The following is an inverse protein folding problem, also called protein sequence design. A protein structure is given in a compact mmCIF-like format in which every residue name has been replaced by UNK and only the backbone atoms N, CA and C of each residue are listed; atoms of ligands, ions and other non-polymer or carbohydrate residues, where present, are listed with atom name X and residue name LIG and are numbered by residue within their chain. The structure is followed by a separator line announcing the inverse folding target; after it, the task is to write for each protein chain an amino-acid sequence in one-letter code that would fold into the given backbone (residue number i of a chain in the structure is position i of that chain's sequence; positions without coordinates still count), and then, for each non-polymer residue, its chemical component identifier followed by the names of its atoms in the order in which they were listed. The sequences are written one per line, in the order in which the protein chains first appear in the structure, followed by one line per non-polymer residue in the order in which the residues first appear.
data_IF_792934957057
#
_entry.id   IF_792934957057
#
_cell.length_a   1.000
_cell.length_b   1.000
_cell.length_c   1.000
_cell.angle_alpha   90.00
_cell.angle_beta   90.00
_cell.angle_gamma   90.00
#
_symmetry.space_group_name_H-M   'P 1'
#
loop_
_entity.id
_entity.type
_entity.pdbx_description
1 polymer ?
#
# COMPACT_ATOMS: atom_id res chain seq x y z
N UNK A 1 0.25 9.80 5.27
CA UNK A 1 0.58 11.32 5.31
C UNK A 1 -1.05 12.47 5.21
N UNK A 2 -1.76 12.29 4.32
CA UNK A 2 -2.31 13.47 4.07
C UNK A 2 -3.84 12.96 4.41
N UNK A 3 -4.52 11.78 4.85
CA UNK A 3 -4.91 10.94 5.91
C UNK A 3 -5.36 11.69 7.30
N UNK A 4 -4.05 12.38 7.72
CA UNK A 4 -3.77 12.87 9.33
C UNK A 4 -4.82 14.07 8.98
N UNK A 5 -3.67 14.88 7.65
CA UNK A 5 -4.05 16.51 7.54
C UNK A 5 -6.04 16.27 7.24
N UNK A 6 -6.68 15.64 6.45
CA UNK A 6 -7.83 15.72 6.57
C UNK A 6 -9.14 15.47 7.50
N UNK A 7 -7.92 14.31 8.41
CA UNK A 7 -9.30 14.61 9.88
C UNK A 7 -9.15 15.54 10.24
N UNK A 8 -7.44 16.20 10.58
CA UNK A 8 -7.14 17.51 11.25
C UNK A 8 -8.28 18.61 10.93
N UNK A 9 -8.35 18.46 9.69
CA UNK A 9 -9.14 19.61 9.00
C UNK A 9 -10.64 19.05 9.25
N UNK A 10 -11.26 18.26 9.23
CA UNK A 10 -12.57 17.23 10.01
C UNK A 10 -12.93 17.96 11.12
N UNK A 11 -11.89 18.49 12.28
CA UNK A 11 -12.36 18.74 14.02
C UNK A 11 -11.68 17.35 14.63
N UNK A 12 -11.08 16.06 13.95
CA UNK A 12 -10.79 15.46 15.05
C UNK A 12 -9.17 15.77 15.46
N UNK A 13 -9.08 14.93 16.61
CA UNK A 13 -7.43 15.32 17.33
C UNK A 13 -6.50 14.18 16.36
N UNK A 14 -5.03 14.78 16.89
CA UNK A 14 -4.27 13.57 16.37
C UNK A 14 -3.96 12.18 17.22
N UNK A 15 -4.65 12.43 18.50
CA UNK A 15 -4.92 11.26 18.76
C UNK A 15 -6.07 10.23 18.59
N UNK A 16 -7.35 10.59 17.83
CA UNK A 16 -8.31 10.18 17.21
C UNK A 16 -7.54 9.76 15.51
N UNK A 17 -6.78 10.41 14.90
CA UNK A 17 -6.51 10.03 13.56
C UNK A 17 -5.52 9.27 13.88
N UNK A 18 -4.43 8.98 14.98
CA UNK A 18 -3.94 7.59 15.11
C UNK A 18 -4.58 6.43 15.60
N UNK A 19 -6.02 6.25 16.45
CA UNK A 19 -6.77 5.49 16.19
C UNK A 19 -7.42 5.03 15.16
N UNK A 20 -7.88 5.75 14.30
CA UNK A 20 -8.31 5.28 13.03
C UNK A 20 -7.45 4.93 12.43
N UNK A 21 -6.33 5.08 12.10
CA UNK A 21 -4.97 4.98 11.43
C UNK A 21 -4.65 3.02 11.52
N UNK A 22 -4.86 3.02 13.37
CA UNK A 22 -4.40 1.81 13.99
C UNK A 22 -5.72 0.73 13.59
N UNK A 23 -6.59 0.75 13.68
CA UNK A 23 -7.67 0.60 12.87
C UNK A 23 -7.98 -0.09 11.43
N UNK A 24 -7.38 0.88 10.54
CA UNK A 24 -7.28 0.78 9.33
C UNK A 24 -6.35 -0.53 9.31
N UNK A 25 -5.11 0.23 9.76
CA UNK A 25 -4.06 -1.28 9.41
C UNK A 25 -4.75 -2.65 10.07
N UNK A 26 -4.91 -2.68 11.14
CA UNK A 26 -5.38 -3.58 11.75
C UNK A 26 -6.35 -4.73 10.85
N UNK A 27 -7.25 -3.83 10.41
CA UNK A 27 -8.35 -4.52 9.76
C UNK A 27 -7.77 -4.83 8.09
N UNK A 28 -6.94 -4.18 7.60
CA UNK A 28 -6.15 -4.72 6.52
C UNK A 28 -5.18 -6.23 6.76
N UNK A 29 -4.32 -5.99 8.28
CA UNK A 29 -3.57 -7.21 8.19
C UNK A 29 -4.40 -8.15 8.67
N UNK A 30 -5.66 -8.40 8.68
CA UNK A 30 -6.67 -9.39 9.42
C UNK A 30 -7.23 -9.71 8.31
N UNK A 31 -7.61 -9.18 6.97
CA UNK A 31 -8.64 -9.20 5.85
C UNK A 31 -7.37 -9.81 4.85
N UNK A 32 -6.50 -9.79 5.07
CA UNK A 32 -4.81 -9.97 3.88
C UNK A 32 -4.79 -11.54 3.57
N UNK A 33 -4.66 -12.08 4.64
CA UNK A 33 -4.96 -13.76 4.42
C UNK A 33 -5.96 -14.63 4.51
N UNK A 34 -7.27 -13.65 4.55
CA UNK A 34 -8.50 -14.29 4.48
C UNK A 34 -8.80 -14.18 3.01
N UNK A 35 -8.39 -12.82 2.01
CA UNK A 35 -8.53 -12.23 0.69
C UNK A 35 -7.46 -13.37 -0.48
N UNK A 36 -6.27 -13.58 0.50
CA UNK A 36 -5.31 -14.49 -0.15
C UNK A 36 -5.40 -15.62 -0.18
N UNK A 37 -6.12 -16.83 0.55
CA UNK A 37 -6.60 -17.59 1.17
C UNK A 37 -8.04 -17.75 0.46
N UNK A 38 -8.73 -16.80 0.04
CA UNK A 38 -9.89 -16.79 -0.55
C UNK A 38 -9.69 -17.34 -1.86
N UNK A 39 -8.45 -16.06 -2.83
CA UNK A 39 -8.19 -16.47 -3.88
C UNK A 39 -7.65 -17.36 -4.37
N UNK A 40 -6.61 -18.08 -3.41
CA UNK A 40 -5.90 -19.58 -3.83
C UNK A 40 -7.46 -20.92 -3.56
N UNK A 41 -8.14 -20.75 -3.28
CA UNK A 41 -9.50 -21.68 -2.94
C UNK A 41 -10.13 -21.31 -4.02
N UNK A 42 -10.28 -20.38 -4.90
CA UNK A 42 -11.16 -20.00 -6.34
C UNK A 42 -10.09 -19.56 -7.43
N UNK A 43 -9.21 -20.57 -7.99
CA UNK A 43 -8.22 -19.95 -9.13
C UNK A 43 -9.28 -19.77 -10.26
N UNK A 44 -10.29 -20.13 -10.57
CA UNK A 44 -11.58 -19.68 -11.30
C UNK A 44 -11.75 -18.24 -11.59
N UNK A 45 -11.75 -17.51 -10.23
CA UNK A 45 -11.87 -16.05 -10.17
C UNK A 45 -10.65 -15.37 -10.18
N UNK A 46 -10.41 -14.44 -11.71
CA UNK A 46 -8.96 -13.69 -12.03
C UNK A 46 -9.10 -13.19 -10.52
N UNK A 47 -7.46 -12.93 -9.90
CA UNK A 47 -7.00 -11.63 -9.04
C UNK A 47 -7.96 -10.13 -9.62
N UNK A 48 -7.64 -9.90 -10.71
CA UNK A 48 -7.98 -8.76 -11.41
C UNK A 48 -9.11 -8.31 -10.81
N UNK A 49 -10.55 -9.49 -10.71
CA UNK A 49 -11.62 -9.36 -10.66
C UNK A 49 -12.27 -8.83 -9.11
N UNK A 50 -11.20 -9.79 -8.13
CA UNK A 50 -11.19 -9.35 -6.76
C UNK A 50 -10.79 -8.41 -6.55
N UNK A 51 -9.65 -7.85 -7.14
CA UNK A 51 -9.28 -6.72 -6.59
C UNK A 51 -10.19 -5.02 -7.03
N UNK A 52 -10.54 -5.55 -8.67
CA UNK A 52 -11.75 -4.32 -8.95
C UNK A 52 -13.03 -4.56 -8.07
N UNK A 53 -13.20 -5.62 -7.44
CA UNK A 53 -14.69 -5.38 -6.33
C UNK A 53 -14.05 -4.71 -4.87
N UNK A 54 -13.06 -5.17 -4.77
CA UNK A 54 -12.40 -4.23 -3.58
C UNK A 54 -12.48 -2.46 -3.33
N UNK A 55 -11.80 -2.28 -5.02
CA UNK A 55 -11.60 -0.83 -5.19
C UNK A 55 -12.97 0.08 -5.77
N UNK A 56 -13.90 -0.66 -6.03
CA UNK A 56 -15.13 -0.66 -6.41
C UNK A 56 -15.94 0.06 -4.91
N UNK A 57 -16.07 -1.29 -4.33
CA UNK A 57 -16.61 -0.98 -2.57
C UNK A 57 -15.84 0.35 -1.75
N UNK A 58 -14.53 0.19 -2.25
CA UNK A 58 -13.88 1.39 -1.32
C UNK A 58 -14.43 2.84 -1.93
N UNK A 59 -14.75 3.05 -3.21
CA UNK A 59 -15.12 3.87 -3.86
C UNK A 59 -16.24 4.81 -3.10
N UNK A 60 -17.31 3.47 -2.99
CA UNK A 60 -18.67 3.77 -2.55
C UNK A 60 -18.22 4.00 -0.87
N UNK A 61 -17.52 3.35 -0.35
CA UNK A 61 -17.40 3.72 1.50
C UNK A 61 -16.74 5.33 1.09
N UNK A 62 -15.70 5.63 0.25
CA UNK A 62 -15.09 6.97 0.11
C UNK A 62 -16.39 7.98 -0.34
N UNK A 63 -17.20 7.59 -0.88
CA UNK A 63 -18.63 8.23 -1.32
C UNK A 63 -19.16 8.88 0.30
N UNK A 64 -19.72 7.63 0.47
CA UNK A 64 -20.07 7.70 1.73
C UNK A 64 -19.50 8.91 2.78
N UNK A 65 -18.14 8.43 3.11
CA UNK A 65 -17.52 9.59 4.16
C UNK A 65 -17.39 10.70 3.80
N UNK A 66 -17.41 11.18 2.20
CA UNK A 66 -17.23 12.20 1.80
C UNK A 66 -18.50 13.11 2.02
N UNK A 67 -19.87 12.67 2.02
CA UNK A 67 -21.05 13.23 1.59
C UNK A 67 -22.03 13.23 3.33
N UNK A 68 -21.31 12.17 4.07
CA UNK A 68 -22.40 12.31 5.60
C UNK A 68 -21.32 13.04 6.46
N UNK A 69 -19.93 13.13 6.08
CA UNK A 69 -19.19 13.38 7.78
C UNK A 69 -19.34 12.83 8.79
N UNK A 70 -19.19 11.60 9.04
CA UNK A 70 -19.69 11.39 10.57
C UNK A 70 -19.04 11.37 11.60
N UNK A 71 -19.23 11.40 12.80
CA UNK A 71 -18.17 11.67 13.67
C UNK A 71 -17.77 10.26 14.41
N UNK A 72 -17.28 10.21 15.43
CA UNK A 72 -16.01 9.45 15.84
C UNK A 72 -16.03 8.09 15.36
N UNK A 73 -17.32 7.10 15.60
CA UNK A 73 -17.64 5.64 15.24
C UNK A 73 -17.78 5.42 14.09
N UNK A 74 -18.60 6.43 12.89
CA UNK A 74 -18.81 6.03 12.08
C UNK A 74 -17.57 6.50 11.31
N UNK A 75 -16.56 7.31 11.75
CA UNK A 75 -15.69 7.18 10.58
C UNK A 75 -14.65 5.98 11.37
N UNK A 76 -14.58 5.28 12.66
CA UNK A 76 -13.90 4.52 12.87
C UNK A 76 -14.60 3.03 12.05
N UNK A 77 -15.73 3.19 11.68
CA UNK A 77 -15.95 1.82 10.70
C UNK A 77 -16.02 2.19 9.79
N UNK A 78 -15.92 2.95 8.59
CA UNK A 78 -15.40 3.60 7.42
C UNK A 78 -14.42 3.25 7.38
N UNK A 79 -12.91 3.52 8.10
CA UNK A 79 -11.52 3.08 8.10
C UNK A 79 -11.10 1.58 8.62
N UNK A 80 -11.95 1.11 9.20
CA UNK A 80 -12.17 -0.74 9.45
C UNK A 80 -12.35 -0.97 7.82
N UNK A 81 -13.73 -0.35 7.50
CA UNK A 81 -13.85 -0.61 5.55
C UNK A 81 -12.77 -0.71 5.24
N UNK A 82 -12.37 0.52 4.91
CA UNK A 82 -11.23 0.67 3.88
C UNK A 82 -10.04 -0.38 4.23
N UNK A 83 -9.66 -0.40 5.28
CA UNK A 83 -8.70 -1.09 5.68
C UNK A 83 -8.53 -2.61 5.48
N UNK A 84 -9.75 -3.10 4.93
CA UNK A 84 -10.11 -4.01 4.40
C UNK A 84 -9.89 -4.18 3.20
N UNK A 85 -10.21 -3.27 2.52
CA UNK A 85 -10.95 -2.94 0.77
C UNK A 85 -9.45 -2.69 0.42
N UNK A 86 -8.83 -1.21 0.68
CA UNK A 86 -7.87 -0.98 -0.08
C UNK A 86 -6.49 -1.14 0.36
N UNK A 87 -6.58 -1.55 1.92
CA UNK A 87 -4.56 -2.24 2.22
C UNK A 87 -4.49 -3.45 1.22
N UNK A 88 -5.04 -3.97 1.05
CA UNK A 88 -4.93 -5.25 0.41
C UNK A 88 -4.72 -5.28 -1.32
N UNK A 89 -4.98 -3.96 -1.53
CA UNK A 89 -4.55 -3.55 -3.20
C UNK A 89 -2.98 -3.84 -4.05
N UNK A 90 -2.16 -3.47 -2.45
CA UNK A 90 -1.23 -3.67 -2.98
C UNK A 90 -0.27 -5.06 -3.23
N UNK A 91 -0.86 -5.83 -2.16
CA UNK A 91 -0.54 -7.28 -2.14
C UNK A 91 -1.22 -8.15 -3.23
N UNK A 92 -2.63 -7.47 -3.59
CA UNK A 92 -3.03 -8.50 -4.68
C UNK A 92 -2.63 -7.76 -6.18
N UNK A 93 -2.20 -6.65 -6.11
CA UNK A 93 -1.00 -6.02 -7.57
C UNK A 93 0.08 -6.81 -7.78
N UNK A 94 0.52 -7.42 -6.41
CA UNK A 94 2.50 -7.76 -6.16
C UNK A 94 2.19 -8.98 -6.69
N UNK A 95 1.04 -10.10 -6.43
CA UNK A 95 0.52 -11.12 -7.40
C UNK A 95 0.33 -10.98 -8.19
N UNK A 96 -0.78 -10.19 -8.82
CA UNK A 96 -0.78 -10.17 -10.46
C UNK A 96 0.64 -10.20 -10.88
N UNK A 97 1.38 -9.14 -10.50
CA UNK A 97 2.91 -9.03 -11.17
C UNK A 97 3.58 -10.19 -11.28
N UNK A 98 3.92 -11.10 -9.42
CA UNK A 98 4.47 -12.37 -9.82
C UNK A 98 3.89 -13.32 -10.75
N UNK A 99 2.63 -13.45 -11.01
CA UNK A 99 2.15 -14.27 -12.15
C UNK A 99 2.27 -14.21 -12.94
N UNK A 100 2.73 -13.26 -13.96
CA UNK A 100 2.76 -12.33 -15.18
C UNK A 100 4.02 -12.52 -15.32
N UNK A 101 5.09 -12.24 -14.37
CA UNK A 101 6.80 -13.02 -14.50
C UNK A 101 6.67 -14.59 -14.53
N UNK A 102 6.35 -15.19 -13.92
CA UNK A 102 6.00 -16.36 -13.91
C UNK A 102 5.58 -17.39 -14.66
N UNK A 103 4.63 -16.13 -16.05
CA UNK A 103 3.97 -17.36 -17.18
C UNK A 103 5.11 -16.68 -18.85
N UNK A 104 6.34 -15.96 -17.61
CA UNK A 104 7.29 -15.44 -18.86
C UNK A 104 7.06 -14.21 -19.43
N UNK A 105 6.38 -13.52 -18.96
CA UNK A 105 6.25 -11.83 -19.57
C UNK A 105 7.39 -11.39 -18.97
N UNK A 106 8.13 -10.87 -20.08
CA UNK A 106 9.67 -10.04 -19.60
C UNK A 106 9.13 -9.01 -19.12
N UNK A 107 8.77 -8.79 -17.68
CA UNK A 107 8.77 -7.06 -16.75
C UNK A 107 9.98 -7.28 -15.91
N UNK A 108 10.14 -5.96 -15.86
CA UNK A 108 11.18 -5.73 -14.79
C UNK A 108 10.08 -5.20 -13.24
N UNK A 109 10.30 -5.83 -12.77
CA UNK A 109 9.59 -5.81 -11.60
C UNK A 109 9.82 -4.42 -10.36
N UNK A 110 11.55 -4.24 -10.64
CA UNK A 110 12.67 -3.62 -9.92
C UNK A 110 11.81 -1.82 -10.43
N UNK A 111 11.76 -2.20 -11.61
CA UNK A 111 11.17 -1.07 -12.19
C UNK A 111 10.28 -0.23 -12.44
N UNK A 112 8.91 -1.14 -12.19
CA UNK A 112 7.65 -1.17 -11.84
C UNK A 112 7.88 -0.28 -10.48
N UNK A 113 8.17 -1.00 -9.64
CA UNK A 113 8.14 -0.54 -8.43
C UNK A 113 8.89 0.89 -7.93
N UNK A 114 10.16 0.83 -8.73
CA UNK A 114 10.68 2.78 -8.62
C UNK A 114 9.89 3.64 -9.85
N UNK A 115 9.25 3.38 -10.27
CA UNK A 115 8.06 4.31 -11.34
C UNK A 115 7.13 4.84 -10.02
N UNK A 116 6.97 3.86 -9.51
CA UNK A 116 5.59 3.65 -8.60
C UNK A 116 5.46 4.53 -7.34
N UNK A 117 7.01 4.42 -6.62
CA UNK A 117 7.28 5.27 -5.93
C UNK A 117 7.96 6.62 -6.48
N UNK A 118 8.34 6.88 -7.75
CA UNK A 118 7.99 8.58 -8.27
C UNK A 118 6.41 9.36 -8.65
N UNK A 119 6.09 8.05 -8.89
CA UNK A 119 4.60 8.57 -9.26
C UNK A 119 3.77 8.93 -7.81
N UNK A 120 4.40 7.97 -6.58
CA UNK A 120 3.55 8.40 -5.58
C UNK A 120 3.92 9.87 -5.08
N UNK A 121 5.72 10.06 -4.94
CA UNK A 121 6.52 11.09 -4.91
C UNK A 121 5.44 12.48 -5.63
N UNK A 122 5.56 12.69 -6.71
CA UNK A 122 4.97 13.73 -7.50
C UNK A 122 3.27 13.75 -7.26
N UNK A 123 2.61 12.66 -7.15
CA UNK A 123 1.44 12.72 -6.45
C UNK A 123 1.50 13.74 -5.15
N UNK A 124 2.20 13.73 -4.20
CA UNK A 124 2.86 13.73 -2.52
C UNK A 124 2.96 15.42 -2.84
N UNK A 125 3.82 16.25 -3.88
CA UNK A 125 3.89 17.48 -4.19
C UNK A 125 2.77 18.24 -5.08
N UNK A 126 1.89 17.29 -5.73
CA UNK A 126 0.52 17.89 -6.35
C UNK A 126 -0.65 17.79 -4.89
N UNK A 127 -0.75 17.01 -4.22
CA UNK A 127 -1.55 16.53 -3.40
C UNK A 127 -1.87 18.19 -2.39
N UNK A 128 -0.10 18.26 -1.93
CA UNK A 128 0.26 19.74 -0.89
C UNK A 128 -0.18 20.67 -1.34
N UNK A 129 0.31 20.97 -2.83
CA UNK A 129 -0.04 22.07 -3.68
C UNK A 129 -1.71 22.20 -3.15
N UNK A 130 -2.57 21.48 -3.55
CA UNK A 130 -3.77 20.99 -3.54
C UNK A 130 -4.83 21.36 -2.40
N UNK A 131 -4.67 21.15 -1.43
CA UNK A 131 -4.17 21.11 -0.07
C UNK A 131 -4.19 22.96 0.41
N UNK A 132 -3.20 23.10 0.31
CA UNK A 132 -2.99 24.93 0.35
C UNK A 132 -3.76 25.21 -0.46
N UNK A 133 -4.19 25.55 -1.50
CA UNK A 133 -5.02 26.14 -2.12
C UNK A 133 -6.42 25.78 -1.86
N UNK A 134 -6.99 24.62 -2.02
CA UNK A 134 -8.18 24.19 -2.17
C UNK A 134 -9.22 23.51 -0.57
N UNK A 135 -8.24 23.71 0.14
CA UNK A 135 -8.20 22.82 1.78
C UNK A 135 -8.36 21.26 1.58
N UNK A 136 -8.25 20.77 3.25
CA UNK A 136 -8.15 19.17 2.72
C UNK A 136 -8.78 18.14 2.65
N UNK A 137 -10.32 18.99 2.12
CA UNK A 137 -11.65 17.97 1.95
C UNK A 137 -11.12 17.74 0.39
N UNK A 138 -10.35 18.82 -0.84
CA UNK A 138 -10.28 18.14 -1.56
C UNK A 138 -9.13 17.06 -2.34
N UNK A 139 -8.88 16.63 -0.94
CA UNK A 139 -8.10 15.61 -1.27
C UNK A 139 -8.46 14.39 -1.40
N UNK A 140 -9.93 14.11 -0.76
CA UNK A 140 -10.89 13.04 -0.99
C UNK A 140 -11.32 12.99 -2.40
N UNK A 141 -11.62 14.04 -3.02
CA UNK A 141 -12.19 13.95 -4.02
C UNK A 141 -11.03 13.49 -5.25
N UNK A 142 -9.80 13.82 -4.83
CA UNK A 142 -8.93 13.32 -6.04
C UNK A 142 -8.18 12.02 -5.33
N UNK A 143 -8.44 11.54 -4.11
CA UNK A 143 -8.26 9.82 -4.26
C UNK A 143 -9.15 9.35 -4.89
N UNK A 144 -11.02 9.38 -4.40
CA UNK A 144 -11.90 9.01 -5.49
C UNK A 144 -11.40 9.05 -6.82
N UNK A 145 -11.16 10.10 -7.12
CA UNK A 145 -11.07 10.26 -8.80
C UNK A 145 -9.49 9.09 -9.12
N UNK A 146 -8.03 8.77 -8.68
CA UNK A 146 -7.83 7.75 -8.93
C UNK A 146 -8.13 6.44 -8.19
N UNK A 147 -9.24 6.16 -7.67
CA UNK A 147 -9.87 5.03 -7.40
C UNK A 147 -10.50 4.77 -8.91
N UNK A 148 -11.21 5.53 -9.13
CA UNK A 148 -11.91 5.59 -10.67
C UNK A 148 -10.79 4.96 -11.59
N UNK A 149 -9.75 5.96 -11.60
CA UNK A 149 -8.74 5.49 -12.97
C UNK A 149 -7.92 4.49 -12.46
N UNK A 150 -7.84 3.80 -11.22
CA UNK A 150 -7.08 2.63 -10.94
C UNK A 150 -8.21 1.33 -11.13
N UNK A 151 -9.31 1.46 -11.17
CA UNK A 151 -10.55 0.44 -11.41
C UNK A 151 -10.70 0.15 -12.94
N UNK A 152 -10.27 1.68 -13.67
CA UNK A 152 -10.50 1.46 -15.27
C UNK A 152 -9.04 1.05 -15.73
N UNK A 153 -8.08 1.25 -15.28
CA UNK A 153 -6.41 0.06 -16.07
C UNK A 153 -6.63 -0.90 -14.97
N UNK A 154 -7.11 -1.16 -13.96
CA UNK A 154 -7.16 -2.84 -13.64
C UNK A 154 -8.22 -3.82 -14.39
N UNK A 155 -9.18 -2.75 -14.85
CA UNK A 155 -10.26 -3.70 -15.97
C UNK A 155 -9.74 -3.48 -17.01
N UNK A 156 -8.70 -3.12 -17.86
CA UNK A 156 -7.92 -3.07 -19.07
C UNK A 156 -7.09 -3.85 -19.18
N UNK A 157 -6.85 -4.50 -17.77
CA UNK A 157 -5.54 -4.96 -17.62
C UNK A 157 -5.76 -6.52 -18.51
N UNK A 158 -4.80 -7.58 -18.76
CA UNK A 158 -5.10 -8.48 -19.43
C UNK A 158 -5.45 -9.79 -18.79
N UNK A 159 -6.02 -10.37 -19.29
CA UNK A 159 -6.51 -11.62 -18.52
C UNK A 159 -5.15 -12.64 -18.22
N UNK A 160 -4.94 -13.11 -16.89
CA UNK A 160 -3.64 -14.16 -16.81
C UNK A 160 -4.32 -15.48 -17.63
N UNK A 161 -3.35 -16.29 -18.31
CA UNK A 161 -3.28 -17.55 -19.11
C UNK A 161 -4.21 -18.47 -18.25
N UNK A 162 -4.98 -19.06 -18.42
CA UNK A 162 -5.64 -20.42 -17.57
C UNK A 162 -4.48 -21.31 -17.44
N UNK A 163 -3.63 -21.68 -18.59
CA UNK A 163 -3.04 -23.00 -18.90
C UNK A 163 -1.47 -22.47 -18.20
N UNK A 164 -1.23 -20.96 -17.82
CA UNK A 164 0.06 -21.35 -17.25
C UNK A 164 -0.70 -21.32 -15.43
N UNK A 165 -2.32 -21.22 -15.09
CA UNK A 165 -2.28 -21.34 -13.64
C UNK A 165 -2.27 -22.89 -13.41
N UNK A 166 -2.65 -23.44 -14.25
CA UNK A 166 -2.85 -25.00 -14.12
C UNK A 166 -1.18 -25.94 -13.68
N UNK A 167 -0.03 -25.02 -14.49
CA UNK A 167 1.09 -25.44 -14.58
C UNK A 167 1.60 -25.16 -12.99
N UNK A 168 1.02 -23.91 -12.18
CA UNK A 168 1.88 -24.17 -11.21
C UNK A 168 0.86 -24.27 -10.47
N UNK A 169 -0.24 -24.94 -10.37
CA UNK A 169 -0.78 -26.07 -9.45
C UNK A 169 -0.77 -27.06 -9.04
N UNK A 170 0.96 -27.30 -9.09
CA UNK A 170 1.32 -28.77 -9.16
C UNK A 170 2.16 -28.94 -7.34
N UNK A 171 2.55 -27.67 -7.07
CA UNK A 171 2.86 -27.17 -5.84
C UNK A 171 2.48 -28.10 -4.21
N UNK A 172 3.43 -28.43 -3.87
CA UNK A 172 2.91 -28.87 -1.91
C UNK A 172 1.83 -28.33 -1.47
N UNK A 173 1.07 -29.12 -0.69
CA UNK A 173 -0.06 -28.12 0.37
C UNK A 173 0.25 -27.25 0.80
N UNK A 174 0.37 -25.88 0.63
CA UNK A 174 0.45 -24.81 1.83
C UNK A 174 0.48 -25.15 3.21
N UNK A 175 2.11 -24.94 3.74
CA UNK A 175 2.60 -25.40 4.86
C UNK A 175 1.88 -24.09 5.54
N UNK A 176 1.31 -24.58 7.07
CA UNK A 176 0.91 -23.75 7.72
C UNK A 176 1.87 -22.50 8.36
N UNK A 177 1.58 -20.85 8.42
CA UNK A 177 2.85 -20.05 9.11
C UNK A 177 3.16 -20.74 9.77
N UNK A 178 2.60 -21.20 10.89
CA UNK A 178 3.22 -21.34 12.02
C UNK A 178 4.74 -22.22 11.61
N UNK A 179 4.42 -23.51 11.07
CA UNK A 179 5.23 -24.26 10.70
C UNK A 179 6.69 -23.49 9.47
N UNK A 180 6.37 -22.92 8.98
CA UNK A 180 7.30 -22.25 8.45
C UNK A 180 7.82 -21.10 8.65
N UNK A 181 8.01 -20.44 9.78
CA UNK A 181 7.96 -19.41 10.98
C UNK A 181 8.95 -20.49 11.89
N UNK A 182 8.79 -21.48 12.45
CA UNK A 182 9.67 -22.82 12.89
C UNK A 182 10.88 -23.52 12.13
N UNK A 183 9.98 -23.62 10.38
CA UNK A 183 11.15 -24.31 10.29
C UNK A 183 12.61 -23.28 10.03
N UNK A 184 12.15 -22.49 9.34
CA UNK A 184 13.28 -20.98 8.79
C UNK A 184 13.70 -20.32 9.65
N UNK A 185 15.03 -20.21 10.76
CA UNK A 185 15.18 -19.43 11.77
C UNK A 185 15.96 -18.46 10.99
N UNK A 186 16.28 -18.19 9.90
CA UNK A 186 16.51 -16.86 9.40
C UNK A 186 15.78 -16.12 8.70
N UNK A 187 14.38 -16.81 7.86
CA UNK A 187 13.31 -16.26 7.98
C UNK A 187 12.74 -15.56 8.68
N UNK A 188 12.67 -15.85 9.79
CA UNK A 188 11.84 -15.35 10.80
C UNK A 188 12.94 -14.49 11.56
N UNK A 189 14.02 -14.08 11.88
CA UNK A 189 14.73 -13.19 12.33
C UNK A 189 14.47 -12.15 11.06
N UNK A 190 14.53 -12.48 9.83
CA UNK A 190 14.54 -11.24 8.97
C UNK A 190 12.87 -10.36 8.99
N UNK A 191 12.00 -11.12 9.46
CA UNK A 191 10.35 -10.96 9.22
C UNK A 191 10.56 -10.14 10.77
N UNK A 192 11.14 -10.06 12.31
CA UNK A 192 10.89 -9.63 12.69
C UNK A 192 12.13 -8.42 13.14
N UNK A 193 13.09 -8.49 11.84
CA UNK A 193 13.55 -7.39 11.90
C UNK A 193 13.21 -6.22 11.25
N UNK A 194 12.41 -6.52 10.05
CA UNK A 194 11.47 -5.94 9.20
C UNK A 194 10.68 -5.82 10.42
N UNK A 195 9.93 -6.19 10.98
CA UNK A 195 8.59 -5.55 12.17
C UNK A 195 9.46 -4.55 12.57
N UNK A 196 10.53 -4.50 13.17
CA UNK A 196 10.85 -3.19 13.94
C UNK A 196 11.36 -2.29 13.58
N UNK A 197 11.99 -2.41 12.00
CA UNK A 197 11.98 -1.44 11.30
C UNK A 197 11.17 -0.66 10.87
N UNK A 198 10.15 -1.14 10.26
CA UNK A 198 8.58 -0.53 10.04
C UNK A 198 7.82 0.14 11.30
N UNK A 199 7.68 -0.67 12.39
CA UNK A 199 7.65 0.10 13.52
C UNK A 199 8.30 1.49 14.03
N UNK A 200 9.12 1.24 13.47
CA UNK A 200 10.02 2.72 13.77
C UNK A 200 9.94 3.87 13.03
N UNK A 201 9.28 3.15 11.40
CA UNK A 201 9.12 4.38 10.66
C UNK A 201 7.98 4.92 10.41
N UNK A 202 7.01 3.75 10.81
CA UNK A 202 5.54 4.32 10.32
C UNK A 202 4.75 5.44 11.39
N UNK A 203 5.31 5.17 12.06
CA UNK A 203 4.62 6.61 13.26
C UNK A 203 5.10 7.98 12.60
N UNK A 204 6.33 8.20 11.95
CA UNK A 204 6.72 9.51 11.15
C UNK A 204 6.10 9.57 10.45
N UNK A 205 6.08 8.69 9.50
CA UNK A 205 5.68 9.25 8.19
C UNK A 205 3.72 9.10 8.46
N UNK A 206 3.13 8.78 9.35
CA UNK A 206 1.95 9.09 10.02
C UNK A 206 1.64 10.54 10.28
N UNK A 207 2.36 10.95 11.15
CA UNK A 207 2.12 11.75 12.21
C UNK A 207 3.41 13.02 11.23
N UNK A 208 4.20 13.35 10.18
CA UNK A 208 4.75 13.88 9.64
C UNK A 208 4.09 15.20 9.40
N UNK A 209 2.50 15.46 9.46
CA UNK A 209 2.06 16.79 9.25
C UNK A 209 2.30 17.36 10.56
N UNK A 210 2.37 16.65 11.54
CA UNK A 210 2.42 17.39 13.29
C UNK A 210 3.83 17.52 13.03
N UNK A 211 4.73 17.21 12.63
CA UNK A 211 6.24 17.60 12.74
C UNK A 211 6.40 18.81 11.61
N UNK A 212 5.68 18.82 10.71
CA UNK A 212 6.19 19.79 9.80
C UNK A 212 5.16 21.24 10.05
N UNK A 213 3.91 20.96 10.82
CA UNK A 213 3.21 22.59 11.31
C UNK A 213 3.87 22.38 12.68
N UNK A 214 4.33 22.19 13.73
CA UNK A 214 5.20 22.28 14.65
C UNK A 214 6.49 23.09 14.41
N UNK A 215 6.62 23.11 13.14
CA UNK A 215 8.26 23.85 12.43
C UNK A 215 7.40 25.04 11.76
N UNK A 216 6.14 25.34 11.80
CA UNK A 216 5.16 26.29 11.04
C UNK A 216 5.28 26.29 9.11
N UNK A 217 5.34 25.12 9.15
CA UNK A 217 5.10 24.78 7.83
C UNK A 217 3.64 24.28 7.61
N UNK A 218 3.79 24.30 6.33
CA UNK A 218 1.77 23.81 5.88
C UNK A 218 1.95 22.64 5.03
N UNK A 219 0.41 22.35 4.66
CA UNK A 219 0.29 20.95 3.44
C UNK A 219 1.46 21.12 2.47
N UNK A 220 2.22 22.29 1.88
CA UNK A 220 2.58 22.33 0.71
C UNK A 220 4.11 21.43 1.43
N UNK A 221 4.69 22.08 2.43
CA UNK A 221 5.97 21.53 2.87
C UNK A 221 5.75 20.11 3.13
N UNK A 222 4.56 19.61 3.75
CA UNK A 222 4.72 18.44 4.39
C UNK A 222 4.79 17.41 2.76
N UNK A 223 4.12 18.07 1.51
CA UNK A 223 3.98 17.43 -0.07
C UNK A 223 5.47 17.24 -0.97
N UNK A 224 6.17 18.04 0.18
CA UNK A 224 7.58 17.85 -0.35
C UNK A 224 8.72 16.95 0.73
N UNK A 225 8.15 16.96 1.83
CA UNK A 225 8.84 16.19 2.81
C UNK A 225 8.83 14.82 2.07
N UNK A 226 7.26 14.64 1.84
CA UNK A 226 6.83 13.12 1.77
C UNK A 226 7.69 12.85 -0.31
N UNK A 227 7.64 14.30 -0.71
CA UNK A 227 8.45 13.92 -2.35
C UNK A 227 9.93 13.48 -2.11
N UNK A 228 10.62 13.83 -1.74
CA UNK A 228 11.64 13.55 -1.23
C UNK A 228 12.01 12.56 -0.45
N UNK A 229 11.23 11.81 0.66
CA UNK A 229 11.28 10.70 0.87
C UNK A 229 10.72 9.59 -0.50
N UNK A 230 9.83 9.36 -1.20
CA UNK A 230 9.37 8.71 -1.95
C UNK A 230 10.36 8.70 -3.37
N UNK A 231 10.68 9.95 -3.49
CA UNK A 231 11.71 10.30 -4.44
C UNK A 231 13.45 9.50 -4.19
N UNK A 232 13.35 9.21 -3.02
CA UNK A 232 14.50 8.81 -2.89
C UNK A 232 14.99 7.20 -2.73
N UNK A 233 13.84 7.04 -3.26
CA UNK A 233 13.60 5.10 -3.48
C UNK A 233 13.78 4.83 -4.99
N UNK A 234 14.11 5.89 -5.81
CA UNK A 234 14.05 5.29 -7.40
C UNK A 234 15.76 5.17 -7.30
N UNK A 235 16.90 6.07 -7.12
CA UNK A 235 18.04 5.41 -7.14
C UNK A 235 18.65 4.00 -6.61
N UNK A 236 17.61 3.84 -5.22
CA UNK A 236 17.50 2.37 -5.04
C UNK A 236 17.05 1.38 -5.62
N UNK A 237 16.37 1.90 -5.96
CA UNK A 237 15.38 1.14 -7.49
C UNK A 237 16.37 0.77 -8.58
N UNK A 238 16.86 1.49 -9.09
CA UNK A 238 17.76 1.48 -10.19
C UNK A 238 19.19 1.08 -9.40
N UNK A 239 20.06 1.18 -8.66
CA UNK A 239 20.90 0.42 -8.15
C UNK A 239 20.81 -0.92 -7.93
N UNK A 240 19.71 -0.94 -7.21
CA UNK A 240 18.63 -2.90 -6.68
C UNK A 240 19.88 -3.78 -7.74
N UNK A 241 19.43 -3.85 -9.22
CA UNK A 241 19.76 -4.90 -10.19
C UNK A 241 21.56 -5.09 -10.12
N UNK A 242 22.21 -4.25 -10.06
CA UNK A 242 23.62 -4.21 -10.04
C UNK A 242 24.29 -4.97 -8.96
N UNK A 243 23.73 -3.82 -7.56
CA UNK A 243 24.06 -4.24 -6.00
C UNK A 243 24.01 -5.56 -5.76
N UNK A 244 22.14 -6.16 -6.10
CA UNK A 244 22.28 -7.91 -6.09
C UNK A 244 23.28 -8.64 -6.90
N UNK A 245 23.66 -8.12 -8.15
CA UNK A 245 24.77 -9.20 -8.83
C UNK A 245 25.76 -9.22 -8.42
N UNK A 246 26.54 -8.10 -7.79
CA UNK A 246 27.85 -7.86 -6.96
C UNK A 246 28.06 -8.58 -5.57
N UNK A 247 26.86 -8.67 -4.45
CA UNK A 247 26.39 -8.83 -3.51
C UNK A 247 26.07 -10.29 -2.90
N UNK A 248 24.54 -10.40 -3.68
CA UNK A 248 23.92 -11.56 -3.44
C UNK A 248 23.02 -10.78 -2.76
N UNK A 249 22.06 -11.77 -2.53
CA UNK A 249 21.03 -11.50 -1.31
C UNK A 249 21.44 -10.86 -0.07
N UNK A 250 21.99 -11.78 0.72
CA UNK A 250 22.68 -11.72 2.06
C UNK A 250 23.71 -10.11 2.13
N UNK A 251 24.16 -10.19 1.17
CA UNK A 251 25.14 -8.82 1.43
C UNK A 251 24.07 -7.35 0.49
N UNK A 252 23.52 -7.48 -0.11
CA UNK A 252 22.41 -6.58 -0.77
C UNK A 252 21.33 -6.23 0.88
N UNK A 253 21.28 -7.03 1.13
CA UNK A 253 20.26 -7.03 2.64
C UNK A 253 20.61 -6.48 3.76
N UNK A 254 22.09 -7.01 3.90
CA UNK A 254 22.60 -5.78 5.31
C UNK A 254 23.39 -4.25 4.31
N UNK A 255 23.20 -4.02 3.57
CA UNK A 255 23.69 -2.66 3.01
C UNK A 255 22.18 -2.14 2.78
N UNK A 256 20.97 -2.15 3.10
CA UNK A 256 19.90 -1.78 2.80
C UNK A 256 19.03 -1.44 4.63
N UNK A 257 20.15 -1.92 5.37
CA UNK A 257 20.13 -1.80 6.82
C UNK A 257 20.69 -1.01 7.79
N UNK A 258 22.31 -0.86 7.08
CA UNK A 258 23.15 0.23 7.80
C UNK A 258 22.64 1.61 6.79
#
# INVERSE_FOLDING_TARGET
GYQTSLLLGRGFTSGEAGIFASIRCFAGILAQPLLGGWADRHPEVPIKRLLNACLVLALGVNVVFYTTRPGFWGTALIFLTLGILELNAYPLLDSMAVQFIAAGVDMSYSLSRGLGSLSYALACVACGQQAVRFGTESLLLTHMALLVLMIAVVALYPAFPKDALQAQGGGERPHSILYILKSSRPFTLTLVSLFFTLAAIMPIVSFMVNLVSDRGGDEGHLGLALFLMGASELPAALLFTPLFRRFGAAGTLRMSIC
#
